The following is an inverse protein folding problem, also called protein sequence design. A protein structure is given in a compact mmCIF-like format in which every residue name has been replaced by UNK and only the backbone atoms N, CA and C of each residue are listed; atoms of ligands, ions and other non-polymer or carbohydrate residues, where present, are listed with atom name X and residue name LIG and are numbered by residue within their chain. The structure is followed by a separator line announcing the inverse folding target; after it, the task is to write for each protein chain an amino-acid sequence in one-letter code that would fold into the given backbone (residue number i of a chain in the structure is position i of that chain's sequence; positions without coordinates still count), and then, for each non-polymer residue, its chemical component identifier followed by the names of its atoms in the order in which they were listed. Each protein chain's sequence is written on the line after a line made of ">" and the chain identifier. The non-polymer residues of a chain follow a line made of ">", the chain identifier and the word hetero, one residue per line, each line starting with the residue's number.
data_IF_393390435573
#
_entry.id   IF_393390435573
#
_cell.length_a   1.000
_cell.length_b   1.000
_cell.length_c   1.000
_cell.angle_alpha   90.00
_cell.angle_beta   90.00
_cell.angle_gamma   90.00
#
_symmetry.space_group_name_H-M   'P 1'
#
loop_
_entity.id
_entity.type
_entity.pdbx_description
1 polymer ?
#
# COMPACT_ATOMS: atom_id res chain seq x y z
N UNK A 1 30.07 -25.02 -27.00
CA UNK A 1 29.73 -26.72 -26.43
C UNK A 1 30.63 -26.58 -25.35
N UNK A 2 30.08 -26.51 -24.19
CA UNK A 2 30.92 -26.99 -22.60
C UNK A 2 30.25 -28.16 -22.47
N UNK A 3 30.99 -28.80 -21.72
CA UNK A 3 30.82 -30.41 -21.14
C UNK A 3 30.22 -29.94 -19.86
N UNK A 4 28.99 -31.26 -19.54
CA UNK A 4 28.48 -31.47 -18.09
C UNK A 4 29.13 -31.82 -17.02
N UNK A 5 29.17 -30.73 -16.14
CA UNK A 5 29.65 -31.38 -15.49
C UNK A 5 29.37 -32.39 -14.14
N UNK A 6 30.14 -33.91 -14.53
CA UNK A 6 29.63 -34.83 -13.45
C UNK A 6 29.93 -34.40 -12.22
N UNK A 7 29.35 -34.66 -11.28
CA UNK A 7 29.89 -34.84 -9.70
C UNK A 7 30.63 -35.71 -9.04
N UNK A 8 31.74 -35.33 -8.31
CA UNK A 8 32.04 -37.33 -8.04
C UNK A 8 31.61 -37.88 -6.93
N UNK A 9 31.99 -38.84 -7.45
CA UNK A 9 31.17 -40.53 -6.72
C UNK A 9 32.16 -40.02 -5.82
N UNK A 10 31.76 -39.91 -4.70
CA UNK A 10 31.23 -39.91 -3.08
C UNK A 10 30.22 -40.61 -2.33
N UNK A 11 30.47 -41.63 -2.05
CA UNK A 11 28.71 -42.44 -1.15
C UNK A 11 28.32 -42.13 0.06
N UNK A 12 27.01 -41.28 -0.29
CA UNK A 12 26.61 -40.93 0.58
C UNK A 12 25.15 -40.73 0.22
N UNK A 13 23.67 -40.95 0.51
CA UNK A 13 22.84 -41.14 0.30
C UNK A 13 22.08 -39.23 0.39
N UNK A 14 23.09 -38.38 0.39
CA UNK A 14 22.22 -36.81 0.39
C UNK A 14 21.80 -36.57 -1.00
N UNK A 15 20.72 -36.69 -1.47
CA UNK A 15 20.05 -36.24 -2.61
C UNK A 15 19.87 -34.75 -2.21
N UNK A 16 20.42 -33.31 -2.63
CA UNK A 16 20.32 -32.38 -2.58
C UNK A 16 19.67 -31.93 -4.10
N UNK A 17 18.19 -31.61 -4.29
CA UNK A 17 17.67 -31.43 -5.60
C UNK A 17 17.65 -30.03 -5.34
N UNK A 18 18.69 -29.50 -6.07
CA UNK A 18 18.54 -28.53 -6.46
C UNK A 18 18.17 -27.32 -7.41
N UNK A 19 16.51 -26.48 -7.44
CA UNK A 19 16.37 -25.52 -8.41
C UNK A 19 16.65 -24.54 -8.15
N UNK A 20 17.31 -24.08 -8.74
CA UNK A 20 18.62 -22.36 -8.63
C UNK A 20 18.23 -20.93 -9.34
N UNK A 21 19.45 -20.43 -8.87
CA UNK A 21 18.84 -18.95 -8.94
C UNK A 21 20.52 -18.83 -8.90
N UNK A 22 20.92 -17.21 -9.13
CA UNK A 22 22.47 -17.08 -8.64
C UNK A 22 23.22 -17.17 -7.66
N UNK A 23 22.12 -16.77 -6.65
CA UNK A 23 22.28 -17.13 -5.36
C UNK A 23 22.55 -18.17 -4.46
N UNK A 24 21.96 -19.23 -5.34
CA UNK A 24 21.48 -20.50 -4.50
C UNK A 24 22.98 -21.23 -4.70
N UNK A 25 23.88 -21.26 -5.29
CA UNK A 25 25.42 -21.55 -5.08
C UNK A 25 25.55 -21.33 -3.91
N UNK A 26 25.44 -20.06 -3.53
CA UNK A 26 26.04 -19.74 -2.17
C UNK A 26 25.20 -20.45 -1.04
N UNK A 27 23.92 -20.41 -1.27
CA UNK A 27 23.25 -20.65 0.21
C UNK A 27 23.66 -22.53 -0.31
N UNK A 28 23.71 -23.03 -0.86
CA UNK A 28 23.81 -24.97 -0.94
C UNK A 28 25.50 -24.98 -0.36
N UNK A 29 26.45 -23.99 -0.88
CA UNK A 29 27.82 -24.27 -0.31
C UNK A 29 27.91 -23.75 1.23
N UNK A 30 27.37 -22.78 1.40
CA UNK A 30 27.32 -22.38 2.69
C UNK A 30 26.49 -23.52 3.96
N UNK A 31 25.33 -24.41 3.04
CA UNK A 31 24.48 -25.69 3.72
C UNK A 31 25.21 -26.62 3.69
N UNK A 32 26.45 -26.45 2.79
CA UNK A 32 27.10 -28.22 2.79
C UNK A 32 28.50 -27.91 3.61
N UNK A 33 28.91 -26.58 3.88
CA UNK A 33 30.29 -26.17 4.99
C UNK A 33 29.57 -26.08 6.32
N UNK A 34 28.22 -26.14 6.80
CA UNK A 34 27.93 -26.34 8.05
C UNK A 34 27.79 -27.92 8.38
N UNK A 35 29.19 -28.64 9.36
CA UNK A 35 28.79 -29.70 9.98
C UNK A 35 26.91 -30.46 9.65
N UNK A 36 27.27 -31.65 8.87
CA UNK A 36 25.97 -32.50 8.15
C UNK A 36 25.36 -33.21 9.67
N UNK A 37 24.63 -32.08 9.91
CA UNK A 37 22.94 -32.65 10.61
C UNK A 37 22.12 -32.99 9.35
N UNK A 38 20.77 -33.37 9.35
CA UNK A 38 20.25 -33.39 7.97
C UNK A 38 18.97 -32.17 7.69
N UNK A 39 20.10 -31.45 7.54
CA UNK A 39 19.26 -29.76 7.27
C UNK A 39 18.63 -29.93 5.92
N UNK A 40 17.52 -29.50 5.29
CA UNK A 40 16.95 -29.39 4.04
C UNK A 40 16.59 -27.99 3.75
N UNK A 41 17.44 -27.82 2.60
CA UNK A 41 16.75 -26.29 1.93
C UNK A 41 16.15 -26.30 1.20
N UNK A 42 14.94 -25.98 0.64
CA UNK A 42 13.61 -25.70 0.43
C UNK A 42 13.10 -23.79 0.38
N UNK A 43 12.97 -24.58 -1.21
CA UNK A 43 12.26 -22.94 -1.94
C UNK A 43 10.56 -22.91 -1.81
N UNK A 44 10.34 -21.66 -1.25
CA UNK A 44 8.95 -21.38 -1.12
C UNK A 44 8.39 -20.39 -2.04
N UNK A 45 7.36 -20.65 -3.24
CA UNK A 45 7.68 -19.74 -3.94
C UNK A 45 8.84 -19.16 -5.27
N UNK A 46 9.14 -18.42 -6.32
CA UNK A 46 7.67 -17.14 -5.84
C UNK A 46 6.53 -17.42 -6.47
N UNK A 47 6.17 -18.68 -7.34
CA UNK A 47 4.81 -19.34 -7.97
C UNK A 47 4.17 -19.99 -6.39
N UNK A 48 3.92 -19.20 -5.55
CA UNK A 48 3.03 -20.53 -4.26
C UNK A 48 1.60 -18.95 -3.87
N UNK A 49 1.02 -19.64 -3.06
CA UNK A 49 0.00 -18.38 -2.81
C UNK A 49 -0.30 -17.95 -1.75
N UNK A 50 0.96 -18.59 -0.50
CA UNK A 50 1.63 -18.02 0.47
C UNK A 50 2.50 -17.24 0.54
N UNK A 51 2.92 -16.62 -0.68
CA UNK A 51 4.23 -15.81 -1.34
C UNK A 51 3.96 -14.64 -1.85
N UNK A 52 2.30 -14.72 -2.23
CA UNK A 52 1.67 -13.47 -3.04
C UNK A 52 2.10 -13.41 -4.36
N UNK A 53 2.57 -15.03 -4.94
CA UNK A 53 2.78 -14.95 -6.61
C UNK A 53 4.19 -14.62 -6.59
N UNK A 54 5.08 -13.69 -5.90
CA UNK A 54 6.35 -13.10 -6.55
C UNK A 54 7.32 -13.22 -5.43
N UNK A 55 7.10 -13.51 -4.22
CA UNK A 55 7.90 -13.58 -3.02
C UNK A 55 8.86 -15.25 -3.10
N UNK A 56 10.21 -15.19 -3.32
CA UNK A 56 10.45 -15.90 -2.79
C UNK A 56 11.49 -16.54 -1.56
N UNK A 57 10.92 -17.13 -0.58
CA UNK A 57 10.89 -17.56 0.33
C UNK A 57 12.19 -19.22 0.55
N UNK A 58 13.41 -18.56 1.18
CA UNK A 58 14.31 -19.43 1.15
C UNK A 58 14.34 -20.25 2.54
N UNK A 59 14.04 -21.18 2.91
CA UNK A 59 14.15 -21.81 4.23
C UNK A 59 14.97 -23.11 4.71
N UNK A 60 16.22 -22.59 5.67
CA UNK A 60 16.81 -23.95 5.73
C UNK A 60 16.25 -24.60 6.97
N UNK A 61 15.78 -25.79 6.74
CA UNK A 61 14.77 -26.57 7.95
C UNK A 61 15.81 -27.57 8.41
N UNK A 62 15.71 -28.16 9.79
CA UNK A 62 16.09 -29.60 10.31
C UNK A 62 14.94 -29.77 11.13
N UNK A 63 14.20 -31.29 10.30
CA UNK A 63 13.19 -32.17 10.27
C UNK A 63 12.26 -31.17 9.63
N UNK A 64 11.17 -30.20 10.57
CA UNK A 64 9.99 -29.23 10.61
C UNK A 64 10.52 -28.04 10.97
N UNK A 65 11.67 -27.77 11.88
CA UNK A 65 12.18 -26.60 12.09
C UNK A 65 13.18 -25.56 11.22
N UNK A 66 12.34 -24.18 11.27
CA UNK A 66 13.37 -23.42 10.49
C UNK A 66 14.92 -22.92 10.87
N UNK A 67 16.15 -23.24 10.57
CA UNK A 67 16.93 -22.79 10.86
C UNK A 67 17.07 -21.70 10.81
N UNK A 68 17.18 -21.09 9.33
CA UNK A 68 17.40 -19.70 8.46
C UNK A 68 16.42 -19.68 8.11
N UNK A 69 15.74 -17.86 7.44
CA UNK A 69 14.82 -18.09 6.54
C UNK A 69 15.58 -16.11 5.98
N UNK A 70 15.37 -16.07 4.51
CA UNK A 70 15.75 -15.53 3.93
C UNK A 70 14.64 -15.09 2.92
N UNK A 71 14.64 -13.86 2.49
CA UNK A 71 13.71 -13.52 1.51
C UNK A 71 14.27 -13.25 0.11
N UNK A 72 13.82 -13.47 -0.89
CA UNK A 72 14.49 -13.21 -2.51
C UNK A 72 13.50 -12.53 -2.91
N UNK A 73 13.65 -11.19 -3.10
CA UNK A 73 12.86 -10.19 -3.81
C UNK A 73 12.99 -9.32 -5.56
N UNK A 74 12.53 -8.94 -5.77
CA UNK A 74 12.87 -8.31 -7.65
C UNK A 74 11.76 -8.94 -8.29
N UNK A 75 11.14 -10.26 -8.37
CA UNK A 75 10.38 -10.75 -9.53
C UNK A 75 9.12 -10.02 -10.21
N UNK A 76 9.03 -9.11 -9.00
CA UNK A 76 7.88 -7.65 -9.53
C UNK A 76 8.62 -6.38 -9.96
N UNK A 77 9.94 -6.24 -9.99
CA UNK A 77 10.15 -4.88 -10.15
C UNK A 77 10.10 -4.51 -11.51
N UNK A 78 9.56 -3.14 -11.33
CA UNK A 78 9.50 -2.51 -13.07
C UNK A 78 10.08 -1.23 -12.93
N UNK A 79 11.13 -0.51 -12.22
CA UNK A 79 11.94 0.37 -12.14
C UNK A 79 10.73 1.96 -11.87
N UNK A 80 9.70 1.65 -10.96
CA UNK A 80 8.53 2.74 -10.99
C UNK A 80 9.64 4.26 -10.46
N UNK A 81 10.44 4.11 -9.53
CA UNK A 81 11.44 5.48 -8.97
C UNK A 81 11.68 5.61 -10.42
N UNK A 82 12.71 4.90 -11.35
CA UNK A 82 13.09 5.83 -12.53
C UNK A 82 12.39 5.78 -13.34
N UNK A 83 11.33 5.37 -14.05
CA UNK A 83 10.36 5.56 -14.66
C UNK A 83 9.85 7.09 -14.52
N UNK A 84 9.61 7.47 -12.95
CA UNK A 84 9.34 8.85 -12.37
C UNK A 84 10.15 10.13 -13.04
N UNK A 85 11.56 9.56 -12.87
CA UNK A 85 12.52 10.66 -13.78
C UNK A 85 12.40 11.10 -15.36
N UNK A 86 11.61 10.40 -15.79
CA UNK A 86 11.62 10.29 -17.04
C UNK A 86 9.96 11.65 -17.22
N UNK A 87 9.24 10.72 -16.48
CA UNK A 87 7.61 11.60 -16.70
C UNK A 87 7.52 13.22 -16.36
N UNK A 88 6.73 13.46 -16.28
CA UNK A 88 6.13 15.45 -15.87
C UNK A 88 5.32 14.81 -14.23
N UNK A 89 5.83 16.03 -13.83
CA UNK A 89 5.08 15.42 -11.91
C UNK A 89 3.36 15.33 -11.96
N UNK A 90 2.90 15.72 -13.35
CA UNK A 90 1.29 15.59 -13.48
C UNK A 90 1.61 13.91 -13.28
N UNK A 91 2.03 13.32 -14.63
CA UNK A 91 2.21 12.12 -15.62
C UNK A 91 2.26 10.96 -13.77
N UNK A 92 3.46 11.66 -13.03
CA UNK A 92 3.96 10.85 -12.34
C UNK A 92 2.89 9.84 -11.13
N UNK A 93 1.81 10.37 -11.24
CA UNK A 93 0.49 9.99 -10.30
C UNK A 93 -0.06 8.60 -10.61
N UNK A 94 0.05 8.34 -12.42
CA UNK A 94 -0.19 7.08 -12.71
C UNK A 94 0.95 6.41 -12.32
N UNK A 95 1.68 6.11 -12.39
CA UNK A 95 2.73 5.30 -11.89
C UNK A 95 2.96 4.72 -10.59
N UNK A 96 3.02 5.70 -9.88
CA UNK A 96 3.32 5.49 -8.38
C UNK A 96 1.53 4.74 -8.02
N UNK A 97 0.67 5.03 -8.29
CA UNK A 97 -0.69 3.69 -8.02
C UNK A 97 -0.18 2.63 -7.97
N UNK A 98 0.76 1.64 -9.05
CA UNK A 98 1.12 0.48 -9.16
C UNK A 98 2.16 -0.01 -8.29
N UNK A 99 2.70 0.97 -7.45
CA UNK A 99 3.79 0.32 -6.38
C UNK A 99 2.45 -0.34 -5.47
N UNK A 100 2.24 -0.13 -4.10
CA UNK A 100 0.69 -0.79 -3.31
C UNK A 100 0.19 -0.53 -4.59
N UNK A 101 -0.46 -1.70 -5.21
CA UNK A 101 -1.54 -1.72 -5.48
C UNK A 101 -2.91 -1.89 -4.82
N UNK A 102 -2.60 -2.32 -3.57
CA UNK A 102 -3.78 -2.43 -2.58
C UNK A 102 -4.17 -1.18 -2.46
N UNK A 103 -3.49 -0.19 -1.91
CA UNK A 103 -3.54 1.16 -1.33
C UNK A 103 -2.86 2.10 -2.49
N UNK A 104 -3.55 2.40 -3.94
CA UNK A 104 -3.21 3.25 -4.10
C UNK A 104 -3.75 4.49 -3.96
N UNK A 105 -4.69 4.97 -3.66
CA UNK A 105 -4.50 6.08 -2.79
C UNK A 105 -4.24 6.98 -2.11
N UNK A 106 -3.05 6.14 -1.11
CA UNK A 106 -1.66 6.60 -0.21
C UNK A 106 -0.89 7.25 -1.06
N UNK A 107 -0.69 5.93 -2.03
CA UNK A 107 0.74 6.49 -3.37
C UNK A 107 0.21 7.43 -3.90
N UNK A 108 -0.90 8.12 -4.20
CA UNK A 108 -1.05 9.15 -4.82
C UNK A 108 -0.92 10.50 -4.06
N UNK A 109 -1.81 10.04 -2.19
CA UNK A 109 -1.63 11.25 -1.99
C UNK A 109 0.02 11.82 -1.18
N UNK A 110 0.91 10.42 -0.85
CA UNK A 110 1.52 11.00 -0.65
C UNK A 110 3.22 11.63 -1.96
N UNK A 111 2.65 11.19 -2.86
CA UNK A 111 3.60 11.87 -3.85
C UNK A 111 3.02 12.97 -4.47
N UNK A 112 1.70 13.46 -4.07
CA UNK A 112 0.85 14.49 -4.11
C UNK A 112 1.18 15.29 -3.34
N UNK A 113 1.22 15.17 -2.12
CA UNK A 113 1.89 16.32 -0.77
C UNK A 113 3.31 16.41 -0.90
N UNK A 114 3.93 15.61 -1.44
CA UNK A 114 5.20 16.27 -1.99
C UNK A 114 5.89 16.95 -2.92
N UNK A 115 4.98 16.79 -4.12
CA UNK A 115 4.89 17.95 -5.30
C UNK A 115 4.53 19.31 -4.42
N UNK A 116 3.30 19.38 -3.69
CA UNK A 116 2.38 20.35 -2.82
C UNK A 116 3.75 20.96 -2.43
N UNK A 117 4.25 20.42 -1.49
CA UNK A 117 5.31 21.09 -0.66
C UNK A 117 6.58 21.46 -1.42
N UNK A 118 7.26 21.17 -2.70
CA UNK A 118 8.02 21.82 -3.58
C UNK A 118 7.65 23.06 -3.83
N UNK A 119 6.15 22.74 -4.49
CA UNK A 119 5.64 23.97 -4.91
C UNK A 119 5.36 25.29 -4.03
N UNK A 120 5.22 25.16 -2.46
CA UNK A 120 4.68 25.76 -1.24
C UNK A 120 3.10 26.33 -1.29
N UNK A 121 2.90 25.32 -1.95
CA UNK A 121 1.07 25.45 -1.81
C UNK A 121 0.23 24.59 -0.81
N UNK A 122 0.76 23.70 -0.12
CA UNK A 122 0.56 23.26 0.87
C UNK A 122 -1.07 23.77 1.83
N UNK A 123 -0.76 24.93 2.06
CA UNK A 123 -1.98 25.42 2.76
C UNK A 123 -3.27 26.22 2.27
N UNK A 124 -2.92 26.24 0.78
CA UNK A 124 -3.98 26.38 -0.23
C UNK A 124 -4.56 25.69 -0.52
N UNK A 125 -4.44 24.36 -0.80
CA UNK A 125 -5.70 23.12 -1.03
C UNK A 125 -6.53 23.75 -0.28
N UNK A 126 -7.90 23.51 -1.05
CA UNK A 126 -9.43 23.78 -0.70
C UNK A 126 -10.02 22.80 0.57
N UNK A 127 -10.43 23.25 1.47
CA UNK A 127 -10.49 22.13 2.49
C UNK A 127 -11.65 20.75 2.03
N UNK A 128 -12.25 21.10 0.97
CA UNK A 128 -13.57 20.22 0.46
C UNK A 128 -12.52 18.75 0.21
N UNK A 129 -11.51 18.92 -0.84
CA UNK A 129 -10.50 18.43 -1.51
C UNK A 129 -9.70 17.53 -0.67
N UNK A 130 -9.22 17.98 0.68
CA UNK A 130 -8.52 17.29 1.53
C UNK A 130 -9.80 16.67 2.50
N UNK A 131 -10.61 16.90 2.86
CA UNK A 131 -11.96 16.06 3.44
C UNK A 131 -12.66 14.86 2.58
N UNK A 132 -12.12 14.86 1.22
CA UNK A 132 -12.31 13.83 0.30
C UNK A 132 -11.39 12.77 0.01
N UNK A 133 -9.65 13.30 -0.20
CA UNK A 133 -8.76 12.80 0.63
C UNK A 133 -8.57 12.18 1.53
N UNK A 134 -9.27 12.21 2.51
CA UNK A 134 -9.48 11.57 3.50
C UNK A 134 -10.17 10.52 3.40
N UNK A 135 -11.70 10.81 3.14
CA UNK A 135 -12.70 9.63 3.10
C UNK A 135 -11.94 8.60 1.96
N UNK A 136 -11.56 9.01 0.91
CA UNK A 136 -10.76 7.96 -0.28
C UNK A 136 -9.95 6.99 0.13
N UNK A 137 -9.19 7.65 1.27
CA UNK A 137 -7.92 7.10 1.73
C UNK A 137 -8.46 6.32 3.20
N UNK A 138 -9.47 6.42 3.39
CA UNK A 138 -9.94 5.88 4.92
C UNK A 138 -10.91 4.55 4.02
N UNK A 139 -11.30 4.37 2.71
CA UNK A 139 -11.91 3.69 2.47
C UNK A 139 -11.51 3.21 1.61
N UNK A 140 -9.91 3.33 1.00
CA UNK A 140 -8.61 2.03 0.89
C UNK A 140 -8.09 1.74 1.67
N UNK A 141 -8.18 2.09 2.57
CA UNK A 141 -7.55 1.09 4.26
C UNK A 141 -8.55 -0.11 4.76
N UNK A 142 -9.36 0.23 4.21
CA UNK A 142 -10.56 -0.53 4.71
C UNK A 142 -10.97 -1.58 3.82
N UNK A 143 -10.66 -1.26 2.58
CA UNK A 143 -10.47 -2.79 0.97
C UNK A 143 -9.13 -3.35 1.26
N UNK A 144 -8.19 -2.88 1.34
CA UNK A 144 -6.51 -3.24 1.94
C UNK A 144 -6.70 -4.25 3.31
N UNK A 145 -7.26 -3.79 4.29
CA UNK A 145 -7.41 -4.51 5.39
C UNK A 145 -8.19 -5.65 5.29
N UNK A 146 -9.45 -5.50 4.63
CA UNK A 146 -10.13 -6.81 4.07
C UNK A 146 -9.34 -7.73 3.06
N UNK A 147 -8.68 -7.13 2.61
CA UNK A 147 -7.20 -8.58 1.04
C UNK A 147 -6.56 -8.89 2.70
N UNK A 148 -6.13 -8.28 3.16
CA UNK A 148 -5.05 -9.04 4.27
C UNK A 148 -6.06 -9.86 5.26
N UNK A 149 -6.97 -9.60 5.65
CA UNK A 149 -8.18 -10.51 6.54
C UNK A 149 -8.39 -11.53 5.74
N UNK A 150 -9.16 -11.65 4.57
CA UNK A 150 -9.70 -12.47 3.36
C UNK A 150 -8.15 -13.48 2.87
N UNK A 151 -7.08 -13.06 2.63
CA UNK A 151 -5.77 -13.99 2.26
C UNK A 151 -5.91 -14.92 3.56
N UNK A 152 -5.21 -14.16 4.59
CA UNK A 152 -4.73 -14.85 5.58
C UNK A 152 -6.00 -15.69 6.34
N UNK A 153 -6.91 -15.55 6.39
CA UNK A 153 -7.79 -16.57 6.50
C UNK A 153 -7.75 -18.16 5.72
N UNK A 154 -8.12 -17.60 4.31
CA UNK A 154 -7.69 -18.67 3.24
C UNK A 154 -6.22 -19.25 3.47
N UNK A 155 -5.39 -19.06 3.58
CA UNK A 155 -3.67 -19.32 3.90
C UNK A 155 -4.09 -20.19 5.08
N UNK A 156 -4.51 -19.92 5.98
CA UNK A 156 -5.12 -20.91 6.65
C UNK A 156 -6.19 -22.05 6.78
N UNK A 157 -6.64 -21.96 5.73
CA UNK A 157 -7.73 -22.61 5.00
C UNK A 157 -9.09 -22.06 5.28
N UNK A 158 -9.45 -20.85 6.14
CA UNK A 158 -10.47 -20.48 6.06
C UNK A 158 -11.59 -19.83 4.47
N UNK A 159 -11.62 -20.41 3.57
CA UNK A 159 -12.09 -20.34 1.86
C UNK A 159 -13.26 -19.10 2.55
N UNK A 160 -14.41 -19.41 3.65
CA UNK A 160 -15.07 -18.28 3.81
C UNK A 160 -14.94 -17.22 4.45
N UNK A 161 -13.37 -16.57 5.00
CA UNK A 161 -13.08 -15.34 5.17
C UNK A 161 -12.57 -14.86 4.00
N UNK A 162 -12.00 -15.72 2.91
CA UNK A 162 -11.73 -15.01 1.34
C UNK A 162 -13.18 -14.22 0.58
N UNK A 163 -14.18 -15.30 0.92
CA UNK A 163 -15.71 -14.93 0.01
C UNK A 163 -16.25 -13.50 0.31
N UNK A 164 -16.01 -13.29 1.82
CA UNK A 164 -16.72 -12.44 3.00
C UNK A 164 -16.16 -11.19 2.41
N UNK A 165 -14.99 -11.32 2.75
CA UNK A 165 -13.55 -9.97 2.58
C UNK A 165 -13.32 -8.99 1.05
N UNK A 166 -13.71 -10.62 0.25
CA UNK A 166 -13.42 -9.46 -1.45
C UNK A 166 -15.07 -9.19 -1.38
N UNK A 167 -16.01 -9.88 -0.82
CA UNK A 167 -17.61 -9.12 -1.31
C UNK A 167 -17.53 -7.81 -0.77
N UNK A 168 -17.18 -7.31 0.35
CA UNK A 168 -17.27 -6.44 1.14
C UNK A 168 -16.12 -5.63 -0.37
N UNK A 169 -15.05 -5.90 0.11
CA UNK A 169 -14.14 -5.01 -0.97
C UNK A 169 -14.88 -4.68 -2.20
N UNK A 170 -15.46 -5.70 -2.68
CA UNK A 170 -16.05 -5.47 -4.50
C UNK A 170 -17.30 -4.14 -4.31
N UNK A 171 -18.07 -3.70 -2.96
CA UNK A 171 -18.99 -2.66 -2.69
C UNK A 171 -17.86 -1.24 -2.81
N UNK A 172 -16.78 -1.78 -2.38
CA UNK A 172 -16.00 -0.45 -2.11
C UNK A 172 -15.56 0.29 -3.57
N UNK A 173 -14.62 -0.89 -4.17
CA UNK A 173 -14.22 -0.81 -5.40
C UNK A 173 -15.40 -0.23 -6.87
N UNK A 174 -16.73 -0.51 -6.53
CA UNK A 174 -17.70 0.12 -7.37
C UNK A 174 -18.03 1.25 -6.63
N UNK A 175 -17.70 2.03 -5.78
CA UNK A 175 -18.11 3.43 -5.30
C UNK A 175 -16.67 3.87 -6.08
N UNK A 176 -15.10 3.50 -5.96
CA UNK A 176 -14.52 4.17 -6.43
C UNK A 176 -14.32 4.67 -8.25
N UNK A 177 -15.02 3.22 -8.72
CA UNK A 177 -15.47 3.28 -10.02
C UNK A 177 -15.93 4.51 -10.36
N UNK A 178 -17.03 4.47 -9.32
CA UNK A 178 -18.14 5.79 -9.89
C UNK A 178 -18.04 7.15 -9.52
N UNK A 179 -16.35 7.11 -8.34
CA UNK A 179 -16.07 8.42 -8.21
C UNK A 179 -14.56 8.72 -9.60
N UNK A 180 -14.13 7.82 -9.71
CA UNK A 180 -12.51 8.42 -10.28
C UNK A 180 -12.97 7.16 -11.94
N UNK A 181 -13.83 6.85 -12.20
CA UNK A 181 -13.70 6.02 -13.68
C UNK A 181 -13.08 4.43 -13.61
N UNK A 182 -12.08 4.83 -12.43
CA UNK A 182 -11.63 3.02 -12.75
C UNK A 182 -11.76 2.40 -11.29
N UNK A 183 -11.71 1.27 -11.19
CA UNK A 183 -11.96 0.15 -10.10
C UNK A 183 -10.79 0.34 -8.77
N UNK A 184 -9.28 0.34 -9.14
CA UNK A 184 -8.09 0.26 -8.95
C UNK A 184 -7.63 1.25 -9.87
N UNK A 185 -5.97 1.90 -9.28
CA UNK A 185 -5.02 2.62 -9.45
C UNK A 185 -5.78 4.20 -10.36
N UNK A 186 -6.23 4.61 -9.46
CA UNK A 186 -7.50 5.43 -9.85
C UNK A 186 -6.61 6.92 -10.57
N UNK A 187 -5.47 7.23 -10.07
CA UNK A 187 -4.84 8.87 -10.32
C UNK A 187 -5.90 9.58 -10.14
N UNK A 188 -6.69 9.68 -8.94
CA UNK A 188 -7.75 10.71 -8.72
C UNK A 188 -6.86 11.76 -7.83
N UNK A 189 -6.44 11.77 -7.01
CA UNK A 189 -5.70 12.66 -6.35
C UNK A 189 -4.41 13.22 -7.03
N UNK A 190 -4.48 14.40 -6.99
CA UNK A 190 -3.62 15.41 -8.24
C UNK A 190 -2.94 16.51 -7.55
N UNK A 191 -1.71 16.61 -7.57
CA UNK A 191 -1.36 17.77 -7.39
C UNK A 191 -2.19 19.11 -7.44
N UNK A 192 -2.23 19.77 -6.11
CA UNK A 192 -3.33 20.69 -5.71
C UNK A 192 -4.72 20.56 -6.18
N UNK A 193 -5.31 19.73 -5.73
CA UNK A 193 -6.70 19.06 -5.01
C UNK A 193 -6.28 17.56 -5.82
N UNK A 194 -8.00 17.74 -6.23
CA UNK A 194 -8.03 16.46 -7.06
C UNK A 194 -8.77 16.57 -8.31
N UNK A 195 -8.75 15.07 -9.32
CA UNK A 195 -9.29 15.09 -10.81
C UNK A 195 -10.59 15.51 -10.95
N UNK A 196 -11.40 15.30 -10.20
CA UNK A 196 -12.95 16.15 -10.39
C UNK A 196 -13.45 15.83 -8.97
N UNK A 197 -15.05 16.83 -8.74
CA UNK A 197 -15.59 16.45 -7.66
C UNK A 197 -16.06 15.21 -7.71
N UNK A 198 -17.04 15.23 -6.37
CA UNK A 198 -17.73 13.55 -6.21
C UNK A 198 -19.09 13.84 -7.42
N UNK A 199 -19.54 12.45 -7.90
CA UNK A 199 -20.32 12.90 -8.51
C UNK A 199 -22.06 12.94 -7.47
N UNK A 200 -22.98 13.01 -8.03
CA UNK A 200 -24.36 12.74 -6.94
C UNK A 200 -24.41 11.77 -6.70
N UNK A 201 -24.15 10.69 -7.17
CA UNK A 201 -24.50 9.17 -6.94
C UNK A 201 -23.14 9.17 -5.50
N UNK A 202 -22.40 9.53 -5.80
CA UNK A 202 -21.45 8.69 -4.74
C UNK A 202 -21.49 8.92 -3.13
N UNK A 203 -21.99 9.69 -2.93
CA UNK A 203 -22.97 10.03 -1.31
C UNK A 203 -23.62 9.23 -0.83
N UNK A 204 -25.37 9.02 -1.83
CA UNK A 204 -25.32 8.02 -1.22
C UNK A 204 -24.78 6.25 -1.65
N UNK A 205 -24.28 5.95 -2.29
CA UNK A 205 -23.76 4.86 -1.84
C UNK A 205 -22.40 4.73 -1.14
N UNK A 206 -21.93 5.40 -0.90
CA UNK A 206 -21.02 5.66 0.52
C UNK A 206 -22.07 5.81 1.48
N UNK A 207 -22.91 6.20 1.75
CA UNK A 207 -24.17 6.20 2.88
C UNK A 207 -24.46 4.34 3.12
N UNK A 208 -24.89 4.27 2.19
CA UNK A 208 -25.22 2.28 1.86
C UNK A 208 -24.21 1.38 2.38
N UNK A 209 -23.21 2.15 2.21
CA UNK A 209 -21.91 0.97 2.50
C UNK A 209 -21.59 1.47 3.81
N UNK A 210 -21.78 2.64 4.05
CA UNK A 210 -21.98 2.64 6.15
C UNK A 210 -22.82 1.97 6.58
N UNK A 211 -23.91 1.64 6.84
CA UNK A 211 -24.93 1.44 6.98
C UNK A 211 -24.57 -0.17 7.23
N UNK A 212 -24.27 -0.68 5.87
CA UNK A 212 -24.39 -2.42 5.99
C UNK A 212 -22.88 -2.53 6.56
N UNK A 213 -21.67 -2.11 6.51
CA UNK A 213 -20.20 -2.16 6.64
C UNK A 213 -20.42 -2.78 7.92
N UNK A 214 -20.59 -2.35 9.05
CA UNK A 214 -20.53 -2.89 10.78
C UNK A 214 -21.19 -4.26 10.87
N UNK A 215 -22.35 -4.78 10.34
CA UNK A 215 -22.74 -5.98 10.24
C UNK A 215 -22.01 -7.32 9.49
N UNK A 216 -21.37 -6.42 8.29
CA UNK A 216 -20.69 -7.43 7.45
C UNK A 216 -19.03 -7.65 8.41
N UNK A 217 -18.69 -6.62 8.87
CA UNK A 217 -17.55 -6.39 9.50
C UNK A 217 -17.66 -7.49 10.79
N UNK A 218 -18.58 -7.28 11.60
CA UNK A 218 -18.99 -8.48 12.01
C UNK A 218 -19.17 -9.98 12.01
N UNK A 219 -19.76 -10.14 10.94
CA UNK A 219 -20.08 -11.18 10.19
C UNK A 219 -18.49 -12.08 9.93
N UNK A 220 -17.40 -11.37 8.98
CA UNK A 220 -16.06 -11.81 9.24
C UNK A 220 -15.20 -12.08 10.67
N UNK A 221 -15.49 -11.24 11.68
CA UNK A 221 -14.76 -11.30 12.74
C UNK A 221 -15.38 -12.68 13.36
N UNK A 222 -16.70 -12.39 13.11
CA UNK A 222 -16.97 -13.96 14.30
C UNK A 222 -16.63 -15.23 13.61
N UNK A 223 -16.31 -15.26 12.08
CA UNK A 223 -15.51 -16.30 11.31
C UNK A 223 -14.33 -16.54 11.92
N UNK A 224 -13.39 -15.32 12.39
CA UNK A 224 -12.32 -15.81 12.35
C UNK A 224 -12.13 -15.70 13.79
N UNK A 225 -12.16 -14.60 13.99
CA UNK A 225 -11.56 -13.88 15.90
C UNK A 225 -11.95 -14.96 16.90
N UNK A 226 -13.32 -15.67 17.08
CA UNK A 226 -13.58 -16.41 18.06
C UNK A 226 -13.18 -18.26 17.92
N UNK A 227 -12.55 -18.41 16.38
CA UNK A 227 -12.60 -19.78 15.99
C UNK A 227 -11.39 -20.05 16.68
N UNK A 228 -11.39 -21.29 16.82
CA UNK A 228 -9.66 -22.20 17.70
C UNK A 228 -8.91 -22.39 16.67
N UNK A 229 -9.14 -23.14 15.65
CA UNK A 229 -8.15 -23.20 14.71
C UNK A 229 -7.50 -21.55 14.32
N UNK A 230 -8.38 -21.17 14.10
CA UNK A 230 -7.58 -19.75 13.63
C UNK A 230 -6.21 -19.08 15.37
N UNK A 231 -6.94 -19.05 16.03
CA UNK A 231 -6.03 -18.75 17.47
C UNK A 231 -4.68 -19.79 17.92
N UNK A 232 -5.62 -20.71 17.52
CA UNK A 232 -4.07 -21.76 17.87
C UNK A 232 -2.95 -21.90 16.41
N UNK A 233 -3.33 -21.08 15.09
CA UNK A 233 -2.34 -20.86 14.38
C UNK A 233 -1.54 -19.27 13.85
N UNK A 234 -2.33 -18.69 15.24
CA UNK A 234 -1.86 -17.46 14.87
C UNK A 234 -1.21 -16.57 16.60
N UNK A 235 -1.29 -17.32 17.62
CA UNK A 235 -1.73 -16.65 18.98
C UNK A 235 -0.09 -17.49 19.03
N UNK A 236 0.96 -16.71 19.71
CA UNK A 236 2.34 -16.74 19.77
C UNK A 236 3.12 -16.90 18.68
N UNK A 237 2.58 -17.45 17.14
CA UNK A 237 3.38 -17.43 16.10
C UNK A 237 3.40 -15.93 15.57
N UNK A 238 4.91 -15.97 15.04
CA UNK A 238 5.66 -14.71 14.52
C UNK A 238 5.71 -13.89 14.96
N UNK A 239 5.61 -14.15 16.33
CA UNK A 239 6.28 -13.35 17.68
C UNK A 239 7.44 -12.18 17.28
N UNK A 240 7.46 -11.07 17.79
CA UNK A 240 8.10 -10.09 17.14
C UNK A 240 7.97 -8.44 18.49
N UNK A 241 9.17 -8.44 18.88
CA UNK A 241 8.72 -7.11 20.38
C UNK A 241 9.15 -6.21 19.85
N UNK A 242 8.87 -4.62 20.50
CA UNK A 242 9.01 -3.40 20.55
C UNK A 242 10.43 -3.43 20.03
N UNK A 243 11.88 -3.84 20.92
CA UNK A 243 13.40 -3.82 20.20
C UNK A 243 13.36 -4.25 18.96
N UNK A 244 12.64 -5.25 18.77
CA UNK A 244 13.53 -5.96 17.25
C UNK A 244 12.27 -4.90 16.46
N UNK A 245 11.30 -4.67 16.43
CA UNK A 245 10.24 -3.80 15.58
C UNK A 245 11.36 -2.36 15.43
N UNK A 246 11.92 -1.86 16.80
CA UNK A 246 12.89 -0.82 16.22
C UNK A 246 14.08 -0.63 15.52
N UNK A 247 14.61 -1.82 15.92
CA UNK A 247 15.77 -2.18 15.27
C UNK A 247 15.94 -2.13 13.81
N UNK A 248 14.54 -2.93 13.56
CA UNK A 248 14.27 -3.50 12.49
C UNK A 248 13.63 -2.05 11.64
N UNK A 249 13.16 -0.69 11.84
CA UNK A 249 12.65 0.08 11.14
C UNK A 249 10.92 -0.08 10.81
N UNK A 250 10.61 -0.93 11.72
CA UNK A 250 9.18 -1.61 11.45
C UNK A 250 7.93 -0.45 11.79
N UNK A 251 7.19 -0.32 10.97
CA UNK A 251 6.13 0.92 11.09
C UNK A 251 4.90 0.04 11.19
N UNK A 252 3.95 0.93 11.58
CA UNK A 252 2.37 0.39 11.15
C UNK A 252 1.53 -0.79 11.77
N UNK A 253 0.96 -1.52 11.53
CA UNK A 253 0.16 -2.52 13.01
C UNK A 253 1.20 -3.43 12.96
N UNK A 254 2.17 -4.00 12.20
CA UNK A 254 3.24 -4.97 13.31
C UNK A 254 3.72 -4.06 13.90
N UNK A 255 4.22 -2.64 14.15
CA UNK A 255 4.56 -1.81 15.56
C UNK A 255 3.57 -2.10 16.22
N UNK A 256 2.42 -1.70 15.58
CA UNK A 256 1.51 -1.33 16.78
C UNK A 256 0.53 -2.59 17.81
N UNK A 257 1.24 -3.86 17.09
CA UNK A 257 1.12 -5.04 17.86
C UNK A 257 1.81 -5.20 19.12
N UNK A 258 3.06 -4.03 19.56
CA UNK A 258 4.29 -4.28 20.58
C UNK A 258 3.36 -3.29 21.70
N UNK A 259 2.36 -2.82 21.46
CA UNK A 259 1.90 -1.73 22.32
C UNK A 259 2.12 -0.04 22.18
N UNK A 260 3.06 0.03 20.99
CA UNK A 260 3.34 1.42 20.62
C UNK A 260 2.16 2.04 19.84
N UNK A 261 1.75 3.06 20.61
CA UNK A 261 0.51 4.03 19.70
C UNK A 261 0.87 5.02 18.64
N UNK A 262 2.00 4.32 17.85
CA UNK A 262 2.73 5.19 16.84
C UNK A 262 1.95 5.43 15.54
N UNK A 263 1.18 6.49 15.24
CA UNK A 263 0.61 6.20 13.71
C UNK A 263 0.53 7.97 13.38
N UNK A 264 1.25 8.36 11.91
CA UNK A 264 1.59 9.40 11.80
C UNK A 264 0.14 10.38 11.22
N UNK A 265 -1.11 9.80 11.35
CA UNK A 265 -2.38 10.70 11.32
C UNK A 265 -2.37 11.52 12.50
N UNK A 266 -1.37 10.99 13.50
CA UNK A 266 -1.82 11.64 14.92
C UNK A 266 -0.11 12.26 15.35
N UNK A 267 0.36 12.08 15.35
CA UNK A 267 2.45 12.78 15.58
C UNK A 267 2.63 13.69 14.09
N UNK A 268 2.01 13.32 12.74
CA UNK A 268 2.53 14.27 12.08
C UNK A 268 1.22 14.20 10.98
N UNK A 269 -0.05 15.04 11.77
CA UNK A 269 -1.10 15.08 10.76
C UNK A 269 -1.29 15.69 9.23
N UNK A 270 -1.67 15.13 8.29
CA UNK A 270 -1.77 15.24 6.80
C UNK A 270 -3.10 15.86 6.56
N UNK A 271 -3.44 16.54 5.25
CA UNK A 271 -4.87 16.30 4.99
C UNK A 271 -6.07 16.83 6.13
N UNK A 272 -5.45 17.12 7.24
CA UNK A 272 -6.40 17.73 8.57
C UNK A 272 -6.69 16.85 8.76
N UNK A 273 -6.35 15.47 8.82
CA UNK A 273 -6.31 14.16 9.75
C UNK A 273 -6.77 15.00 11.81
N UNK A 274 -5.94 16.06 11.74
CA UNK A 274 -5.83 16.53 13.11
C UNK A 274 -7.30 16.90 14.11
N UNK A 275 -8.12 16.95 12.82
CA UNK A 275 -9.85 17.54 12.90
C UNK A 275 -10.61 15.95 13.55
N UNK A 276 -10.11 14.95 13.08
CA UNK A 276 -11.27 14.14 13.17
C UNK A 276 -10.83 13.15 14.52
N UNK A 277 -12.32 12.55 14.96
CA UNK A 277 -11.98 12.03 16.16
C UNK A 277 -12.17 10.33 16.15
N UNK A 278 -11.04 9.89 16.44
CA UNK A 278 -10.55 8.32 16.12
C UNK A 278 -9.06 8.15 17.06
N UNK A 279 -9.29 6.80 17.45
CA UNK A 279 -8.64 5.90 18.05
C UNK A 279 -7.08 5.49 17.65
N UNK A 280 -6.49 5.38 17.90
CA UNK A 280 -5.11 4.42 17.73
C UNK A 280 -4.64 3.23 18.26
N UNK A 281 -4.93 2.66 17.58
CA UNK A 281 -5.49 0.94 17.95
C UNK A 281 -4.02 0.71 18.16
N UNK A 282 -3.86 -0.11 19.44
CA UNK A 282 -2.69 -0.89 19.81
C UNK A 282 -2.83 -2.34 20.09
N UNK A 283 -2.08 -3.49 20.40
CA UNK A 283 -2.70 -4.55 21.05
C UNK A 283 -0.75 -5.02 21.95
N UNK A 284 -0.61 -5.52 22.68
CA UNK A 284 0.41 -5.90 23.20
C UNK A 284 0.97 -7.41 23.34
N UNK A 285 0.17 -8.00 22.25
CA UNK A 285 0.43 -9.67 21.85
C UNK A 285 1.69 -10.41 20.83
N UNK A 286 2.18 -8.84 20.27
CA UNK A 286 3.61 -8.92 19.95
C UNK A 286 3.33 -10.07 18.63
N UNK A 287 2.64 -10.96 18.38
CA UNK A 287 2.29 -12.18 17.52
C UNK A 287 1.38 -11.76 16.06
N UNK A 288 1.06 -12.62 15.28
CA UNK A 288 0.02 -12.82 14.55
C UNK A 288 -1.11 -12.24 14.87
N UNK A 289 -1.43 -12.79 15.92
CA UNK A 289 -3.07 -12.55 16.27
C UNK A 289 -3.20 -11.06 16.85
N UNK A 290 -2.29 -10.88 17.37
CA UNK A 290 -2.36 -9.22 17.52
C UNK A 290 -2.12 -8.35 16.25
N UNK A 291 -1.44 -8.58 15.36
CA UNK A 291 -1.72 -7.96 14.08
C UNK A 291 -2.82 -7.85 13.23
N UNK A 292 -3.51 -9.20 13.60
CA UNK A 292 -4.92 -9.44 12.53
C UNK A 292 -5.83 -8.53 14.09
N UNK A 293 -6.22 -8.65 15.27
CA UNK A 293 -6.89 -8.13 15.76
C UNK A 293 -6.78 -6.37 15.44
N UNK A 294 -5.29 -5.60 15.50
CA UNK A 294 -5.67 -4.12 14.83
C UNK A 294 -5.98 -4.00 13.75
N UNK A 295 -5.64 -4.81 12.70
CA UNK A 295 -6.56 -4.59 11.74
C UNK A 295 -7.70 -4.61 11.75
N UNK A 296 -8.31 -5.14 12.22
CA UNK A 296 -9.84 -5.93 12.48
C UNK A 296 -10.48 -4.34 13.37
N UNK A 297 -9.51 -3.78 14.39
CA UNK A 297 -10.45 -2.49 14.91
C UNK A 297 -10.13 -1.49 14.27
N UNK A 298 -9.13 -1.42 13.53
CA UNK A 298 -9.09 -0.23 11.99
C UNK A 298 -9.82 -0.24 11.54
N UNK A 299 -10.29 -1.13 11.29
CA UNK A 299 -11.46 -1.45 10.12
C UNK A 299 -13.02 -0.53 10.63
N UNK A 300 -13.01 -0.46 11.74
CA UNK A 300 -14.31 0.34 12.64
C UNK A 300 -13.86 1.91 12.42
N UNK A 301 -12.61 2.00 13.06
CA UNK A 301 -12.17 3.59 13.06
C UNK A 301 -11.85 3.88 12.03
N UNK A 302 -11.92 3.29 10.79
CA UNK A 302 -11.79 3.79 9.39
C UNK A 302 -12.97 4.18 8.81
N UNK A 303 -14.01 3.38 9.15
CA UNK A 303 -15.64 3.79 8.96
C UNK A 303 -16.02 4.80 10.15
N UNK A 304 -15.50 5.15 11.16
CA UNK A 304 -15.68 6.34 12.38
C UNK A 304 -15.58 7.64 11.68
N UNK A 305 -14.37 7.58 11.40
CA UNK A 305 -13.68 9.24 10.00
C UNK A 305 -14.64 9.13 8.84
N UNK A 306 -14.72 8.25 8.25
CA UNK A 306 -15.52 8.56 6.66
C UNK A 306 -16.90 9.08 6.79
N UNK A 307 -17.51 8.64 8.36
CA UNK A 307 -19.03 9.03 8.91
C UNK A 307 -18.60 10.46 8.88
N UNK A 308 -17.59 10.83 9.73
CA UNK A 308 -17.27 12.01 9.76
C UNK A 308 -17.07 13.10 8.63
N UNK A 309 -16.49 12.11 7.54
CA UNK A 309 -16.10 13.18 6.18
C UNK A 309 -17.46 13.12 5.70
N UNK A 310 -18.48 12.15 5.69
CA UNK A 310 -19.63 12.68 4.53
C UNK A 310 -20.33 13.93 5.47
N UNK A 311 -20.24 13.83 6.80
CA UNK A 311 -21.32 15.12 7.23
C UNK A 311 -20.29 16.31 6.77
N UNK A 312 -19.46 16.35 7.16
CA UNK A 312 -18.40 17.74 6.78
C UNK A 312 -18.50 17.82 4.78
N UNK A 313 -18.64 16.89 4.26
CA UNK A 313 -18.78 17.18 2.61
C UNK A 313 -19.93 18.12 2.31
N UNK A 314 -21.32 17.72 3.30
CA UNK A 314 -22.22 18.47 3.23
C UNK A 314 -22.39 19.65 3.54
N UNK A 315 -21.56 19.69 4.29
CA UNK A 315 -21.34 21.68 5.29
C UNK A 315 -20.25 22.34 4.32
N UNK A 316 -19.52 21.47 3.54
CA UNK A 316 -18.54 22.39 3.04
C UNK A 316 -18.34 22.31 1.32
N UNK A 317 -19.12 23.19 0.55
CA UNK A 317 -19.00 22.95 -0.91
C UNK A 317 -18.06 24.10 -1.07
N UNK A 318 -17.73 23.49 -2.14
CA UNK A 318 -16.56 23.93 -2.67
C UNK A 318 -15.76 23.80 -3.85
N UNK A 319 -14.21 24.39 -4.55
CA UNK A 319 -13.72 23.83 -5.08
C UNK A 319 -12.89 22.86 -4.71
N UNK A 320 -11.97 21.98 -5.88
CA UNK A 320 -11.68 20.57 -5.22
C UNK A 320 -10.38 20.65 -5.94
N UNK A 321 -10.35 22.22 -6.79
CA UNK A 321 -8.88 22.00 -6.88
C UNK A 321 -8.64 23.42 -6.81
N UNK A 322 -7.29 24.03 -6.47
CA UNK A 322 -6.35 25.07 -6.67
C UNK A 322 -6.84 25.71 -7.64
N UNK A 323 -7.53 27.01 -7.82
CA UNK A 323 -7.66 28.23 -8.51
C UNK A 323 -6.20 28.61 -9.03
N UNK A 324 -5.45 28.62 -9.03
CA UNK A 324 -3.58 28.90 -9.51
C UNK A 324 -3.90 28.34 -11.01
N UNK A 325 -4.11 29.02 -12.21
CA UNK A 325 -4.30 28.10 -13.48
C UNK A 325 -2.75 27.69 -14.06
N UNK A 326 -1.56 28.31 -13.49
CA UNK A 326 -0.29 27.34 -13.38
C UNK A 326 0.00 25.96 -13.24
N UNK A 327 -0.75 25.68 -11.83
CA UNK A 327 -0.88 24.10 -11.65
C UNK A 327 -2.48 23.27 -11.98
N UNK A 328 -3.39 24.26 -11.88
CA UNK A 328 -4.65 23.49 -12.12
C UNK A 328 -4.75 22.88 -13.77
N UNK A 329 -4.49 23.81 -14.40
CA UNK A 329 -4.90 23.65 -16.17
C UNK A 329 -3.89 22.69 -16.85
N UNK A 330 -4.61 21.83 -17.20
CA UNK A 330 -5.91 21.56 -17.39
C UNK A 330 -6.32 20.50 -16.43
N UNK A 331 -5.73 20.32 -15.16
CA UNK A 331 -6.63 19.62 -14.51
C UNK A 331 -7.81 20.35 -13.66
N UNK A 332 -8.30 21.23 -14.24
CA UNK A 332 -9.75 22.56 -13.77
C UNK A 332 -10.86 21.62 -14.57
N UNK A 333 -10.72 20.09 -13.84
CA UNK A 333 -12.29 19.49 -14.33
C UNK A 333 -13.49 19.94 -13.37
N UNK A 334 -13.68 21.19 -13.39
CA UNK A 334 -14.50 21.70 -12.82
C UNK A 334 -15.93 20.90 -14.01
N UNK A 335 -16.69 20.26 -13.68
CA UNK A 335 -17.91 20.72 -14.26
C UNK A 335 -18.40 21.77 -14.18
N UNK A 336 -18.31 22.61 -15.76
CA UNK A 336 -18.32 24.25 -15.39
C UNK A 336 -20.02 23.92 -14.99
N UNK A 337 -20.34 25.29 -14.85
CA UNK A 337 -22.30 25.58 -15.12
C UNK A 337 -22.39 25.37 -16.23
N UNK A 338 -22.16 24.48 -17.12
CA UNK A 338 -22.89 23.89 -18.81
C UNK A 338 -22.44 22.64 -18.72
N UNK A 339 -22.54 22.00 -17.37
CA UNK A 339 -22.10 20.51 -17.32
C UNK A 339 -21.12 19.78 -18.26
N UNK A 340 -20.41 20.37 -18.94
CA UNK A 340 -19.75 19.78 -20.39
C UNK A 340 -18.35 19.23 -19.51
N UNK A 341 -17.76 19.63 -17.96
CA UNK A 341 -16.49 18.84 -17.27
C UNK A 341 -15.26 19.55 -18.18
N UNK A 342 -14.58 18.56 -18.23
CA UNK A 342 -12.86 18.46 -18.68
C UNK A 342 -13.54 17.88 -20.47
N UNK A 343 -14.64 18.07 -21.22
CA UNK A 343 -15.42 17.32 -22.09
C UNK A 343 -14.47 17.98 -23.32
N UNK A 344 -13.99 17.82 -24.65
CA UNK A 344 -13.72 18.60 -25.89
C UNK A 344 -14.22 19.46 -25.91
N UNK A 345 -15.44 19.66 -26.15
CA UNK A 345 -16.29 20.54 -26.57
C UNK A 345 -16.05 21.97 -25.29
N UNK A 346 -16.00 22.04 -24.12
CA UNK A 346 -15.84 22.78 -23.35
C UNK A 346 -14.50 23.22 -23.36
N UNK A 347 -13.29 22.32 -23.58
CA UNK A 347 -12.01 22.83 -23.99
C UNK A 347 -11.84 23.40 -24.92
N UNK A 348 -12.91 23.83 -25.87
CA UNK A 348 -12.78 23.86 -27.38
C UNK A 348 -13.35 25.24 -26.99
N UNK A 349 -14.79 25.43 -26.43
CA UNK A 349 -15.32 26.62 -25.71
C UNK A 349 -13.90 28.15 -25.08
N UNK A 350 -13.29 27.22 -23.86
CA UNK A 350 -12.61 27.93 -23.45
C UNK A 350 -11.32 28.37 -24.49
N UNK A 351 -10.58 27.85 -24.52
CA UNK A 351 -9.77 28.06 -26.02
C UNK A 351 -10.23 28.90 -27.23
N UNK A 352 -11.63 28.53 -27.60
CA UNK A 352 -11.56 29.74 -28.50
C UNK A 352 -11.80 31.31 -28.31
N UNK A 353 -11.84 31.42 -26.75
CA UNK A 353 -12.19 32.48 -26.16
C UNK A 353 -10.93 33.23 -25.96
N UNK A 354 -9.74 32.53 -25.45
CA UNK A 354 -8.54 33.04 -25.23
C UNK A 354 -7.58 32.42 -25.58
N UNK A 355 -6.39 33.35 -26.53
CA UNK A 355 -5.52 32.67 -27.38
C UNK A 355 -4.56 32.45 -25.65
N UNK A 356 -4.17 33.21 -24.75
CA UNK A 356 -3.64 32.72 -23.89
C UNK A 356 -4.22 31.52 -23.11
N UNK A 357 -5.24 31.74 -23.09
CA UNK A 357 -5.70 30.29 -22.52
C UNK A 357 -5.30 29.11 -23.38
N UNK A 358 -5.31 29.41 -24.57
CA UNK A 358 -4.62 28.23 -25.57
C UNK A 358 -2.98 27.59 -25.27
N UNK A 359 -2.55 28.99 -25.55
CA UNK A 359 -0.70 28.71 -25.16
C UNK A 359 -0.70 28.17 -23.64
N UNK A 360 -1.43 28.31 -22.51
CA UNK A 360 -1.67 27.90 -21.40
C UNK A 360 -1.77 26.65 -21.13
N UNK A 361 -2.93 26.25 -21.53
CA UNK A 361 -3.35 24.52 -22.08
C UNK A 361 -2.19 23.78 -22.25
N UNK A 362 -1.65 24.54 -23.92
CA UNK A 362 -0.75 24.02 -24.92
C UNK A 362 0.79 23.49 -23.98
N UNK A 363 1.48 24.45 -23.03
CA UNK A 363 2.25 23.90 -22.29
C UNK A 363 2.20 23.15 -21.39
N UNK A 364 0.78 23.26 -20.90
CA UNK A 364 0.96 22.11 -19.56
C UNK A 364 0.62 21.21 -19.86
N UNK A 365 -0.44 21.04 -21.02
CA UNK A 365 -0.43 19.40 -21.85
C UNK A 365 1.14 18.64 -22.11
N UNK A 366 1.92 19.75 -22.96
CA UNK A 366 3.10 19.21 -23.31
C UNK A 366 4.29 18.92 -22.69
N UNK A 367 4.48 20.04 -22.00
CA UNK A 367 5.34 20.30 -20.84
C UNK A 367 5.61 19.74 -19.22
N UNK A 368 4.23 20.13 -19.29
CA UNK A 368 3.64 20.21 -17.95
C UNK A 368 4.08 21.41 -16.78
N UNK A 369 4.00 20.91 -15.27
CA UNK A 369 4.20 22.19 -14.11
C UNK A 369 5.81 21.81 -13.91
N UNK A 370 6.00 23.60 -14.09
CA UNK A 370 7.84 23.14 -12.88
C UNK A 370 7.70 23.77 -11.86
N UNK A 371 8.25 23.06 -11.53
CA UNK A 371 8.64 22.70 -9.77
C UNK A 371 10.11 23.42 -9.52
N UNK A 372 10.34 24.16 -8.76
CA UNK A 372 11.13 24.90 -8.06
C UNK A 372 12.30 23.63 -7.63
N UNK A 373 13.51 24.18 -7.79
CA UNK A 373 14.45 23.72 -7.24
C UNK A 373 14.51 23.09 -5.80
N UNK A 374 14.61 22.45 -4.93
CA UNK A 374 14.61 21.58 -3.79
C UNK A 374 14.30 20.47 -3.63
N UNK A 375 14.49 19.97 -2.05
CA UNK A 375 14.06 18.76 -1.67
C UNK A 375 13.07 18.58 -0.47
N UNK A 376 12.12 17.23 -1.16
CA UNK A 376 11.43 16.82 0.42
C UNK A 376 11.23 15.61 0.82
N UNK A 377 11.11 15.48 2.17
CA UNK A 377 10.53 14.12 2.44
C UNK A 377 8.92 14.58 3.35
N UNK A 378 8.05 13.48 2.42
CA UNK A 378 6.61 13.61 3.33
C UNK A 378 6.61 11.83 3.54
N UNK A 379 5.79 11.82 4.39
CA UNK A 379 4.92 10.56 5.01
C UNK A 379 3.55 10.90 5.62
N UNK A 380 2.97 9.09 4.99
CA UNK A 380 1.51 9.13 5.22
C UNK A 380 1.44 7.66 5.84
N UNK A 381 0.46 7.71 6.91
CA UNK A 381 0.55 6.23 7.30
C UNK A 381 -0.78 5.71 6.60
N UNK A 382 -0.05 4.35 5.78
CA UNK A 382 -0.71 3.78 4.85
C UNK A 382 -1.12 2.62 5.88
N UNK A 383 -2.05 1.38 5.20
CA UNK A 383 -2.83 0.50 5.80
C UNK A 383 -1.39 -0.53 6.51
N UNK A 384 -0.28 -0.23 5.49
CA UNK A 384 0.95 -1.24 6.31
C UNK A 384 1.92 -0.86 6.93
N UNK A 385 1.77 0.77 7.02
CA UNK A 385 2.70 1.54 8.54
C UNK A 385 2.75 3.08 6.99
N UNK A 386 4.17 3.29 7.34
CA UNK A 386 4.37 4.77 7.20
C UNK A 386 4.95 4.47 5.90
N UNK A 387 4.14 5.25 4.72
CA UNK A 387 4.59 5.56 3.58
C UNK A 387 5.43 6.66 3.25
N UNK A 388 7.00 6.79 3.30
CA UNK A 388 7.06 8.04 2.67
C UNK A 388 7.96 8.35 0.81
N UNK A 389 8.03 9.45 0.99
CA UNK A 389 8.36 9.32 -0.86
C UNK A 389 9.60 10.82 -0.10
N UNK A 390 10.84 11.03 -0.82
CA UNK A 390 11.59 11.61 -0.75
C UNK A 390 12.03 12.04 -2.21
N UNK A 391 11.68 13.54 -2.43
CA UNK A 391 11.96 14.07 -3.72
C UNK A 391 12.54 15.21 -3.93
N UNK A 392 13.41 15.07 -5.64
CA UNK A 392 14.55 16.55 -5.57
C UNK A 392 13.97 16.74 -7.11
N UNK A 393 13.89 17.89 -6.88
CA UNK A 393 13.35 19.26 -7.87
C UNK A 393 14.76 19.66 -8.65
N UNK A 394 15.22 20.04 -9.82
CA UNK A 394 15.99 20.87 -10.49
C UNK A 394 15.24 22.26 -10.47
N UNK A 395 14.57 22.36 -10.74
CA UNK A 395 13.46 23.10 -11.43
C UNK A 395 12.81 22.82 -12.70
N UNK A 396 12.81 21.99 -12.99
CA UNK A 396 12.46 21.42 -14.41
C UNK A 396 11.05 20.95 -14.10
N UNK A 397 10.34 20.31 -15.22
CA UNK A 397 8.68 19.88 -15.23
C UNK A 397 9.05 18.41 -15.06
N UNK A 398 9.97 17.52 -14.70
CA UNK A 398 10.33 16.35 -14.56
C UNK A 398 10.89 16.43 -12.92
N UNK A 399 11.10 15.30 -11.83
CA UNK A 399 11.66 14.97 -10.92
C UNK A 399 13.20 14.57 -11.17
N UNK A 400 13.96 15.68 -10.74
CA UNK A 400 15.29 14.82 -10.80
C UNK A 400 15.73 14.06 -10.04
N UNK A 401 14.87 13.08 -8.94
CA UNK A 401 14.71 11.88 -8.36
C UNK A 401 13.90 11.76 -7.54
N UNK A 402 13.03 10.40 -7.30
CA UNK A 402 12.20 10.21 -6.99
C UNK A 402 12.63 8.96 -6.06
N UNK A 403 12.56 8.94 -4.32
CA UNK A 403 12.79 7.47 -3.47
C UNK A 403 11.46 6.94 -2.62
N UNK A 404 11.15 6.31 -2.74
CA UNK A 404 10.03 5.45 -1.62
C UNK A 404 10.66 5.16 -0.34
N UNK A 405 10.24 5.54 0.78
CA UNK A 405 10.20 4.28 1.57
C UNK A 405 8.82 3.28 1.32
N UNK A 406 8.52 2.30 1.10
CA UNK A 406 7.83 1.65 1.44
C UNK A 406 7.43 0.59 2.45
N UNK A 407 6.41 0.52 3.20
CA UNK A 407 6.74 -0.04 4.73
C UNK A 407 6.33 -1.83 4.41
N UNK A 408 5.91 -2.26 2.95
CA UNK A 408 5.89 -3.54 3.27
C UNK A 408 8.07 -3.99 3.14
N UNK A 409 8.63 -3.37 2.09
CA UNK A 409 10.24 -3.23 2.13
C UNK A 409 10.39 -3.62 3.24
N UNK A 410 10.39 -2.28 4.43
CA UNK A 410 10.81 -2.31 5.40
C UNK A 410 10.64 -3.48 6.22
N UNK A 411 8.72 -4.08 6.38
CA UNK A 411 8.65 -4.88 6.96
C UNK A 411 8.82 -6.26 6.92
N UNK A 412 9.50 -6.51 5.67
CA UNK A 412 9.82 -7.82 5.24
C UNK A 412 11.12 -8.28 5.89
N UNK A 413 11.76 -7.37 6.25
CA UNK A 413 13.34 -7.64 6.86
C UNK A 413 12.76 -8.51 7.95
N UNK A 414 11.20 -8.28 8.33
CA UNK A 414 11.23 -8.85 9.71
C UNK A 414 10.67 -10.85 10.12
N UNK A 415 10.86 -10.85 8.32
CA UNK A 415 10.44 -12.58 7.98
C UNK A 415 11.33 -13.54 8.56
N UNK A 416 12.53 -12.98 8.97
CA UNK A 416 13.74 -13.80 9.43
C UNK A 416 13.45 -14.30 10.62
N UNK A 417 13.46 -13.04 10.97
CA UNK A 417 13.62 -12.97 13.11
C UNK A 417 11.91 -13.66 13.37
N UNK A 418 10.96 -13.46 12.46
CA UNK A 418 9.43 -14.37 12.79
C UNK A 418 9.36 -15.81 12.40
N UNK A 419 10.10 -16.00 11.86
CA UNK A 419 10.06 -17.42 11.15
C UNK A 419 11.30 -18.90 12.17
N UNK A 420 12.54 -17.67 12.00
CA UNK A 420 13.78 -18.45 12.87
C UNK A 420 13.33 -19.35 14.26
N UNK A 421 13.55 -20.43 14.06
CA UNK A 421 12.86 -21.28 15.40
C UNK A 421 11.64 -21.92 15.06
N UNK A 422 11.01 -21.44 14.47
CA UNK A 422 9.34 -22.12 14.69
C UNK A 422 9.47 -22.84 13.24
N UNK A 423 8.34 -23.77 12.91
CA UNK A 423 7.94 -24.82 12.33
C UNK A 423 7.32 -23.99 10.78
N UNK A 424 7.92 -24.95 9.93
CA UNK A 424 7.83 -24.53 8.33
C UNK A 424 5.63 -24.23 8.13
N UNK A 425 5.22 -24.86 8.90
CA UNK A 425 3.43 -24.71 9.06
C UNK A 425 3.56 -23.42 9.40
N UNK A 426 4.18 -22.74 10.16
CA UNK A 426 3.60 -21.25 10.99
C UNK A 426 4.48 -19.86 10.32
N UNK A 427 5.71 -20.51 9.32
CA UNK A 427 5.57 -19.29 8.54
C UNK A 427 4.94 -18.76 7.62
N UNK A 428 4.35 -19.66 7.13
CA UNK A 428 3.27 -18.81 6.35
C UNK A 428 2.39 -18.02 7.51
N UNK A 429 1.62 -18.41 8.28
CA UNK A 429 1.42 -17.34 9.05
C UNK A 429 2.21 -15.88 9.82
N UNK A 430 3.44 -16.44 9.94
CA UNK A 430 4.28 -15.15 9.86
C UNK A 430 4.07 -13.83 8.78
N UNK A 431 4.50 -14.55 7.51
CA UNK A 431 4.50 -13.58 6.31
C UNK A 431 3.38 -13.14 6.56
N UNK A 432 1.96 -14.50 6.35
CA UNK A 432 0.59 -13.58 6.09
C UNK A 432 0.52 -11.95 7.17
N UNK A 433 1.36 -12.44 8.68
CA UNK A 433 0.83 -11.06 9.55
C UNK A 433 1.28 -9.84 8.98
N UNK A 434 2.28 -10.25 8.54
CA UNK A 434 3.01 -8.96 7.63
C UNK A 434 2.69 -7.84 7.34
N UNK A 435 1.13 -9.21 6.34
CA UNK A 435 1.02 -8.46 4.92
C UNK A 435 1.77 -7.45 3.89
N UNK A 436 2.80 -8.67 3.39
CA UNK A 436 3.52 -7.72 2.38
C UNK A 436 2.74 -7.28 0.95
N UNK A 437 3.00 -6.20 0.48
CA UNK A 437 2.47 -6.16 -1.26
C UNK A 437 4.02 -6.07 -1.69
N UNK A 438 4.06 -7.03 -2.84
CA UNK A 438 5.65 -6.94 -3.53
C UNK A 438 5.24 -6.03 -4.61
N UNK A 439 4.63 -5.45 -5.21
CA UNK A 439 4.41 -3.72 -5.80
C UNK A 439 4.96 -3.00 -5.19
N UNK A 440 4.71 -2.75 -4.09
CA UNK A 440 5.64 -1.70 -3.17
C UNK A 440 6.97 -2.53 -2.81
N UNK A 441 7.36 -3.50 -2.62
CA UNK A 441 8.38 -4.26 -2.01
C UNK A 441 9.83 -4.02 -3.34
N UNK A 442 9.18 -4.47 -4.32
CA UNK A 442 9.68 -4.34 -5.70
C UNK A 442 9.87 -2.82 -6.31
N UNK A 443 9.24 -2.08 -6.39
CA UNK A 443 8.59 -1.05 -6.80
C UNK A 443 9.26 -0.41 -8.61
#
# INVERSE_FOLDING_TARGET
>A
MSEPNTPPDGGGTDTVVVVGGEDWDQVVTAAAQADAGERIVVNMGPQHPSTHGVLRLILEIEGETIVSARCGIGYLHTGIEKNLEYRTWTQGVTFVTRMDYLSPLFNETVYCLGVEKLLGVTDDIPERASIIRVMMMEMNRISSHLVALATGGMELGSMGAMFYGFREREQILSIFETITGLRMNNAYIRPGGLASDLPEEALPQIRAMLELMPKRLKDLSDLLSENYIWKARTQGIGYLDLTGCMALGITGPVLRSTGLPHDLRKSQPYCGYETYDFDVITDDGCDAYGRYLIRVKELHESLKIITQCVERLEKTPGPVMLEDKKLAWPADLKVGPDGLGNSPEHIAKIMGKSMEGLIHHFKLVTEGIRVPPGQVYVAVESPRGELGVHMVSDGGTRPYRVHYRDPSFTNLQAVAATCEGGMVADAISAVASIDPVMGGVDR
#
